data_IF_935324046979
#
_entry.id   IF_935324046979
#
_cell.length_a   1.000
_cell.length_b   1.000
_cell.length_c   1.000
_cell.angle_alpha   90.00
_cell.angle_beta   90.00
_cell.angle_gamma   90.00
#
_symmetry.space_group_name_H-M   'P 1'
#
loop_
_entity.id
_entity.type
_entity.pdbx_description
1 polymer ?
#
# COMPACT_ATOMS: atom_id res chain seq x y z
N UNK A 1 -3.10 1.28 39.11
CA UNK A 1 -2.90 0.28 37.94
C UNK A 1 -2.70 1.07 36.74
N UNK A 2 -2.14 1.22 36.08
CA UNK A 2 -2.11 2.25 35.00
C UNK A 2 -2.53 1.47 34.04
N UNK A 3 -3.80 2.68 32.74
CA UNK A 3 -4.20 2.05 31.93
C UNK A 3 -3.15 1.69 30.91
N UNK A 4 -3.09 0.13 30.32
CA UNK A 4 -2.67 -0.35 29.39
C UNK A 4 -3.85 -0.25 28.06
N UNK A 5 -4.55 1.68 27.60
CA UNK A 5 -4.98 1.02 26.73
C UNK A 5 -4.05 2.65 25.58
N UNK A 6 -3.04 2.45 25.47
CA UNK A 6 -2.64 3.30 24.15
C UNK A 6 -3.14 2.63 23.05
N UNK A 7 -4.37 3.47 22.39
CA UNK A 7 -5.16 3.50 21.78
C UNK A 7 -4.25 2.85 20.52
N UNK A 8 -5.00 2.03 19.25
CA UNK A 8 -4.39 2.57 18.07
C UNK A 8 -3.64 3.05 17.26
N UNK A 9 -4.89 4.37 17.83
CA UNK A 9 -4.94 5.48 16.96
C UNK A 9 -3.55 6.57 17.85
N UNK A 10 -3.08 6.34 18.64
CA UNK A 10 -1.86 6.82 19.41
C UNK A 10 -0.42 6.23 18.89
N UNK A 11 -0.61 5.36 18.52
CA UNK A 11 0.59 4.13 18.11
C UNK A 11 0.79 4.63 16.44
N UNK A 12 -0.36 4.80 16.10
CA UNK A 12 -0.15 4.87 14.46
C UNK A 12 0.23 6.66 14.21
N UNK A 13 0.21 7.26 15.17
CA UNK A 13 0.27 8.80 15.19
C UNK A 13 1.66 9.08 15.45
N UNK A 14 1.61 8.21 16.63
CA UNK A 14 3.04 8.50 16.57
C UNK A 14 4.25 7.89 15.87
N UNK A 15 3.64 6.52 15.22
CA UNK A 15 4.87 6.25 13.70
C UNK A 15 4.83 6.97 12.94
N UNK A 16 4.09 7.88 12.84
CA UNK A 16 3.93 8.94 11.66
C UNK A 16 4.72 10.16 11.85
N UNK A 17 4.65 10.35 12.76
CA UNK A 17 5.62 11.54 13.57
C UNK A 17 7.15 11.36 12.99
N UNK A 18 7.11 10.41 13.98
CA UNK A 18 8.74 9.39 13.27
C UNK A 18 9.16 9.46 11.89
N UNK A 19 8.02 9.40 10.98
CA UNK A 19 8.37 8.94 9.80
C UNK A 19 8.61 10.59 9.12
N UNK A 20 8.26 11.33 9.95
CA UNK A 20 8.75 12.97 9.32
C UNK A 20 10.02 13.66 9.57
N UNK A 21 10.32 13.11 11.09
CA UNK A 21 11.42 13.35 11.72
C UNK A 21 13.21 12.97 10.58
N UNK A 22 13.04 12.41 9.07
CA UNK A 22 13.61 11.95 8.51
C UNK A 22 14.46 10.85 8.14
N UNK A 23 14.61 10.17 9.63
CA UNK A 23 15.54 8.87 9.91
C UNK A 23 14.96 7.76 9.13
N UNK A 24 13.30 7.73 8.84
CA UNK A 24 12.94 6.52 8.06
C UNK A 24 13.07 6.78 6.79
N UNK A 25 13.10 5.63 5.99
CA UNK A 25 13.52 5.76 4.22
C UNK A 25 11.98 5.85 4.01
N UNK A 26 11.84 6.89 2.89
CA UNK A 26 10.25 7.33 1.90
C UNK A 26 10.65 7.05 0.89
N UNK A 27 9.63 6.32 -0.02
CA UNK A 27 9.66 5.41 -0.82
C UNK A 27 8.17 5.50 -1.61
N UNK A 28 8.73 6.48 -2.64
CA UNK A 28 7.19 6.53 -4.08
C UNK A 28 7.39 5.41 -4.82
N UNK A 29 6.18 4.73 -4.75
CA UNK A 29 5.93 3.78 -6.15
C UNK A 29 4.74 4.10 -6.55
N UNK A 30 4.93 4.24 -8.16
CA UNK A 30 3.33 4.12 -8.71
C UNK A 30 3.20 2.82 -9.71
N UNK A 31 3.90 2.19 -9.42
CA UNK A 31 3.79 0.44 -9.87
C UNK A 31 4.14 -0.37 -9.06
N UNK A 32 3.77 -2.06 -8.99
CA UNK A 32 4.52 -3.03 -8.18
C UNK A 32 4.34 -4.54 -9.11
N UNK A 33 5.24 -5.23 -9.09
CA UNK A 33 4.96 -6.74 -9.25
C UNK A 33 5.13 -7.51 -7.76
N UNK A 34 4.15 -8.28 -8.06
CA UNK A 34 4.15 -9.99 -6.77
C UNK A 34 4.99 -11.19 -7.55
N UNK A 35 5.22 -11.71 -6.11
CA UNK A 35 5.93 -12.74 -6.35
C UNK A 35 5.43 -13.50 -4.88
N UNK A 36 5.17 -14.86 -5.02
CA UNK A 36 4.94 -16.00 -4.29
C UNK A 36 6.09 -16.65 -3.74
N UNK A 37 6.95 -16.94 -2.36
CA UNK A 37 7.77 -17.51 -1.99
C UNK A 37 7.19 -18.20 -1.26
N UNK A 38 7.72 -19.67 -0.49
CA UNK A 38 7.49 -20.49 0.11
C UNK A 38 6.55 -20.53 1.50
N UNK A 39 6.94 -19.39 1.96
CA UNK A 39 6.43 -18.60 3.04
C UNK A 39 5.72 -16.87 3.36
N UNK A 40 6.10 -16.59 2.07
CA UNK A 40 5.58 -14.83 1.92
C UNK A 40 5.75 -14.65 0.71
N UNK A 41 5.40 -13.49 0.86
CA UNK A 41 5.13 -12.32 -0.54
C UNK A 41 5.71 -11.75 -0.53
N UNK A 42 6.63 -11.52 -2.08
CA UNK A 42 7.84 -10.49 -2.48
C UNK A 42 6.88 -9.47 -2.90
N UNK A 43 6.93 -7.87 -2.69
CA UNK A 43 6.49 -6.94 -3.35
C UNK A 43 7.73 -6.23 -4.03
N UNK A 44 7.76 -6.07 -5.62
CA UNK A 44 8.64 -5.17 -5.85
C UNK A 44 7.89 -4.25 -6.60
N UNK A 45 8.38 -3.01 -5.74
CA UNK A 45 7.87 -1.61 -6.13
C UNK A 45 8.57 -1.09 -6.96
N UNK A 46 7.83 0.14 -7.79
CA UNK A 46 8.88 0.56 -9.14
C UNK A 46 8.12 1.90 -9.04
N UNK A 47 9.03 2.58 -9.68
CA UNK A 47 8.74 3.71 -9.91
C UNK A 47 9.21 4.48 -11.28
N UNK A 48 8.31 4.62 -12.00
CA UNK A 48 8.43 4.76 -13.52
C UNK A 48 8.62 3.70 -14.17
N UNK A 49 8.39 2.52 -13.82
CA UNK A 49 8.76 1.07 -14.38
C UNK A 49 9.79 0.25 -13.93
N UNK A 50 11.64 1.24 -13.05
CA UNK A 50 12.17 0.82 -12.92
C UNK A 50 12.15 0.02 -11.21
N UNK A 51 12.63 -1.06 -10.54
CA UNK A 51 13.04 -1.24 -8.99
C UNK A 51 13.24 -0.27 -8.39
N UNK A 52 12.19 0.24 -7.73
CA UNK A 52 12.73 1.09 -6.80
C UNK A 52 12.78 0.48 -4.93
N UNK A 53 12.04 -0.54 -4.60
CA UNK A 53 12.07 -1.29 -3.24
C UNK A 53 11.58 -2.45 -3.34
N UNK A 54 12.19 -3.50 -2.77
CA UNK A 54 11.70 -4.35 -2.37
C UNK A 54 11.03 -5.04 -1.19
N UNK A 55 10.04 -5.34 -0.78
CA UNK A 55 9.29 -5.71 0.58
C UNK A 55 9.20 -7.01 0.40
N UNK A 56 9.31 -7.91 1.56
CA UNK A 56 8.85 -9.26 1.60
C UNK A 56 7.94 -9.51 3.17
N UNK A 57 7.25 -9.73 2.66
CA UNK A 57 5.57 -9.89 3.69
C UNK A 57 5.19 -11.23 4.15
N UNK A 58 5.31 -12.00 5.46
CA UNK A 58 4.56 -13.37 5.12
C UNK A 58 3.40 -12.99 5.29
N UNK A 59 2.69 -14.00 4.74
CA UNK A 59 1.21 -14.41 3.92
C UNK A 59 -0.15 -13.19 5.50
N UNK A 60 0.22 -13.78 6.72
CA UNK A 60 -0.98 -12.98 7.06
C UNK A 60 -0.49 -11.56 6.94
N UNK A 61 0.74 -10.81 6.94
CA UNK A 61 1.07 -9.73 7.04
C UNK A 61 0.95 -9.17 5.85
N UNK A 62 0.68 -9.70 4.88
CA UNK A 62 0.59 -9.09 2.87
C UNK A 62 -1.20 -9.00 3.20
N UNK A 63 -1.68 -10.55 3.65
CA UNK A 63 -3.03 -10.43 3.79
C UNK A 63 -3.41 -9.08 4.32
N UNK A 64 -2.86 -8.74 5.83
CA UNK A 64 -3.71 -7.79 6.34
C UNK A 64 -3.35 -6.27 5.85
N UNK A 65 -2.43 -6.47 5.00
CA UNK A 65 -2.35 -5.43 4.12
C UNK A 65 -3.41 -4.59 2.89
N UNK A 66 -3.59 -5.90 2.09
CA UNK A 66 -4.26 -5.70 1.00
C UNK A 66 -5.74 -4.97 1.81
N UNK A 67 -6.20 -5.85 3.31
CA UNK A 67 -7.57 -5.46 3.63
C UNK A 67 -7.50 -4.53 3.88
N UNK A 68 -6.56 -3.67 4.82
CA UNK A 68 -6.68 -2.05 4.93
C UNK A 68 -6.16 -1.06 4.22
N UNK A 69 -5.27 -1.35 2.71
CA UNK A 69 -5.59 -0.44 2.01
C UNK A 69 -6.68 -0.70 0.81
N UNK A 70 -7.43 -1.99 1.20
CA UNK A 70 -8.86 -2.02 0.09
C UNK A 70 -9.82 -0.86 0.85
N UNK A 71 -9.73 -1.01 2.32
CA UNK A 71 -11.07 -0.21 3.21
C UNK A 71 -10.74 1.12 3.12
N UNK A 72 -9.24 1.51 3.07
CA UNK A 72 -8.52 3.24 2.98
C UNK A 72 -9.37 3.74 1.42
N UNK A 73 -9.07 2.66 0.64
CA UNK A 73 -9.78 3.09 -0.85
C UNK A 73 -10.82 3.24 -1.03
N UNK A 74 -11.80 2.33 -0.72
CA UNK A 74 -13.06 2.52 -0.55
C UNK A 74 -14.12 3.64 -0.01
N UNK A 75 -13.42 3.96 1.60
CA UNK A 75 -13.57 4.99 2.24
C UNK A 75 -13.35 6.41 1.13
N UNK A 76 -12.73 6.85 0.53
CA UNK A 76 -12.24 7.68 -0.61
C UNK A 76 -13.00 7.80 -1.61
N UNK A 77 -13.52 6.52 -1.95
CA UNK A 77 -14.04 6.29 -3.26
C UNK A 77 -15.90 6.88 -2.72
N UNK A 78 -16.18 6.13 -1.57
CA UNK A 78 -17.42 6.42 -1.00
C UNK A 78 -17.70 8.17 -0.44
N UNK A 79 -16.41 8.46 -0.14
CA UNK A 79 -16.69 10.20 0.12
C UNK A 79 -16.26 11.27 -0.84
N UNK A 80 -15.80 10.97 -2.36
CA UNK A 80 -15.63 11.74 -3.13
C UNK A 80 -16.05 10.86 -4.68
N UNK A 81 -17.41 9.78 -4.62
CA UNK A 81 -18.01 9.54 -5.34
C UNK A 81 -17.52 9.06 -6.76
N UNK A 82 -16.53 9.32 -6.38
CA UNK A 82 -15.78 8.76 -7.81
C UNK A 82 -14.78 7.27 -7.61
N UNK A 83 -14.86 6.28 -8.48
CA UNK A 83 -14.16 5.29 -8.63
C UNK A 83 -12.45 5.05 -9.33
N UNK A 84 -11.25 4.92 -8.53
CA UNK A 84 -10.31 4.91 -8.70
C UNK A 84 -10.13 3.80 -9.68
N UNK A 85 -9.51 4.04 -10.84
CA UNK A 85 -8.96 3.02 -11.88
C UNK A 85 -8.20 2.17 -11.43
N UNK A 86 -7.88 1.36 -11.27
CA UNK A 86 -6.47 0.31 -11.04
C UNK A 86 -5.37 0.55 -12.16
N UNK A 87 -4.02 -0.12 -12.34
CA UNK A 87 -2.65 0.46 -13.41
C UNK A 87 -3.58 -1.03 -14.37
N UNK A 88 -4.52 -2.22 -14.36
CA UNK A 88 -4.78 -2.98 -15.02
C UNK A 88 -6.11 -2.09 -16.11
N UNK A 89 -6.95 -1.68 -15.55
CA UNK A 89 -8.13 -0.63 -15.94
C UNK A 89 -7.59 0.63 -16.98
N UNK A 90 -6.14 0.79 -16.46
CA UNK A 90 -5.66 1.87 -17.78
C UNK A 90 -5.19 1.34 -18.55
N UNK A 91 -4.15 -0.08 -17.96
CA UNK A 91 -3.66 -0.18 -19.43
C UNK A 91 -4.82 -1.23 -20.47
N UNK A 92 -5.82 -2.18 -20.01
CA UNK A 92 -6.83 -2.36 -20.85
C UNK A 92 -7.60 -1.04 -21.62
N UNK A 93 -7.76 -0.08 -21.08
CA UNK A 93 -8.38 1.14 -21.74
C UNK A 93 -7.50 1.80 -22.89
N UNK A 94 -6.66 2.14 -22.47
CA UNK A 94 -5.59 2.44 -23.46
C UNK A 94 -5.19 1.29 -25.08
N UNK A 95 -5.09 -0.51 -24.39
CA UNK A 95 -4.94 -1.23 -25.54
C UNK A 95 -6.33 -1.36 -26.58
N UNK A 96 -7.50 -0.91 -25.77
CA UNK A 96 -9.00 -0.68 -26.61
C UNK A 96 -9.07 0.35 -27.14
N UNK A 97 -8.18 1.38 -26.60
CA UNK A 97 -8.26 2.97 -27.78
C UNK A 97 -6.91 3.06 -29.14
N UNK A 98 -6.08 2.20 -29.32
CA UNK A 98 -5.59 1.71 -29.76
C UNK A 98 -5.93 0.71 -31.10
N UNK A 99 -6.83 0.26 -31.06
CA UNK A 99 -7.90 -0.90 -32.30
C UNK A 99 -8.78 -0.29 -33.05
#
# INVERSE_FOLDING_TARGET
MQNQQAGLGEVVANAIEEAQKGTIPHIYANGFTNALGSGDIVVVLQRNGPPAAVLNLSFTAAKSLSQKLNELIANLEALTGNTIMTTDDINNSLEKSRK
#
